data_IF_018685780944
#
_entry.id   IF_018685780944
#
_cell.length_a   1.000
_cell.length_b   1.000
_cell.length_c   1.000
_cell.angle_alpha   90.00
_cell.angle_beta   90.00
_cell.angle_gamma   90.00
#
_symmetry.space_group_name_H-M   'P 1'
#
loop_
_entity.id
_entity.type
_entity.pdbx_description
1 polymer ?
#
# COMPACT_ATOMS: atom_id res chain seq x y z
N UNK A 1 35.81 29.93 -0.66
CA UNK A 1 36.09 28.54 -0.94
C UNK A 1 35.03 27.99 0.51
N UNK A 2 35.13 28.15 1.17
CA UNK A 2 34.20 27.88 2.81
C UNK A 2 32.53 28.24 2.35
N UNK A 3 32.31 29.27 1.92
CA UNK A 3 31.02 29.79 1.12
C UNK A 3 30.76 28.67 -0.53
N UNK A 4 31.32 28.20 -0.75
CA UNK A 4 30.93 27.18 -2.00
C UNK A 4 30.56 25.81 -1.37
N UNK A 5 30.97 25.58 -0.79
CA UNK A 5 31.17 24.36 0.22
C UNK A 5 30.22 24.10 0.87
N UNK A 6 30.07 25.25 2.11
CA UNK A 6 28.50 25.31 2.69
C UNK A 6 27.22 25.07 2.12
N UNK A 7 27.40 25.94 0.30
CA UNK A 7 26.33 26.12 -0.50
C UNK A 7 26.16 24.46 -1.11
N UNK A 8 26.96 23.63 -1.15
CA UNK A 8 27.04 22.33 -1.54
C UNK A 8 26.72 21.44 -0.57
N UNK A 9 26.96 21.77 0.33
CA UNK A 9 26.44 20.52 1.38
C UNK A 9 25.38 20.53 2.16
N UNK A 10 24.52 21.71 1.52
CA UNK A 10 23.01 22.49 1.68
C UNK A 10 22.30 21.30 0.62
N UNK A 11 22.88 21.48 -0.78
CA UNK A 11 22.23 20.85 -2.33
C UNK A 11 21.66 19.38 -1.71
N UNK A 12 22.55 18.84 -1.05
CA UNK A 12 22.42 17.68 -0.71
C UNK A 12 21.64 17.05 0.57
N UNK A 13 20.67 17.75 0.95
CA UNK A 13 20.30 17.51 2.29
C UNK A 13 18.63 16.44 1.79
N UNK A 14 18.31 15.73 0.80
CA UNK A 14 17.68 15.18 0.39
C UNK A 14 18.52 14.16 0.11
N UNK A 15 18.96 12.93 0.87
CA UNK A 15 19.67 11.98 0.39
C UNK A 15 18.60 10.66 0.66
N UNK A 16 17.77 9.98 0.20
CA UNK A 16 16.96 9.39 0.26
C UNK A 16 16.30 8.74 -1.13
N UNK A 17 15.45 7.50 -1.39
CA UNK A 17 14.50 7.19 -1.91
C UNK A 17 13.13 7.67 -2.03
N UNK A 18 13.04 8.52 -2.98
CA UNK A 18 11.46 9.02 -3.01
C UNK A 18 10.32 7.99 -3.46
N UNK A 19 10.61 6.98 -4.21
CA UNK A 19 9.91 5.48 -4.21
C UNK A 19 9.43 5.56 -3.02
N UNK A 20 10.41 5.11 -2.17
CA UNK A 20 9.61 4.57 -0.94
C UNK A 20 8.87 5.25 -0.18
N UNK A 21 8.77 6.43 -0.08
CA UNK A 21 7.53 7.15 0.14
C UNK A 21 6.80 7.38 -0.83
N UNK A 22 6.76 7.19 -1.56
CA UNK A 22 5.41 7.20 -3.27
C UNK A 22 4.96 6.18 -2.76
N UNK A 23 5.18 4.90 -2.58
CA UNK A 23 4.67 3.41 -2.12
C UNK A 23 4.37 3.38 -0.97
N UNK A 24 4.98 3.80 0.36
CA UNK A 24 4.11 4.28 1.40
C UNK A 24 2.65 4.64 1.25
N UNK A 25 2.12 5.82 0.36
CA UNK A 25 1.68 6.40 0.39
C UNK A 25 0.52 5.38 -0.38
N UNK A 26 0.73 5.14 -1.47
CA UNK A 26 -0.40 4.29 -2.49
C UNK A 26 -0.83 2.91 -1.60
N UNK A 27 0.23 2.61 -0.69
CA UNK A 27 -0.50 1.41 0.16
C UNK A 27 -1.54 1.52 1.12
N UNK A 28 -2.31 3.17 1.18
CA UNK A 28 -2.83 3.01 2.17
C UNK A 28 -4.27 2.77 2.23
N UNK A 29 -4.47 3.35 0.58
CA UNK A 29 -5.53 2.96 0.06
C UNK A 29 -6.17 1.22 -0.19
N UNK A 30 -4.95 0.34 -0.76
CA UNK A 30 -5.52 -1.25 0.25
C UNK A 30 -5.28 -1.64 1.71
N UNK A 31 -4.36 -0.80 2.42
CA UNK A 31 -4.70 -0.87 3.47
C UNK A 31 -5.70 -0.98 4.22
N UNK A 32 -7.26 0.17 4.40
CA UNK A 32 -8.00 0.45 4.71
C UNK A 32 -9.25 -0.04 3.76
N UNK A 33 -8.81 -0.57 2.57
CA UNK A 33 -10.04 -1.55 2.08
C UNK A 33 -9.46 -2.80 2.49
N UNK A 34 -8.56 -3.70 2.73
CA UNK A 34 -8.45 -5.00 3.32
C UNK A 34 -8.97 -5.11 4.84
N UNK A 35 -8.79 -3.96 5.11
CA UNK A 35 -9.42 -4.17 6.69
C UNK A 35 -10.67 -4.08 6.92
N UNK A 36 -11.29 -3.05 5.90
CA UNK A 36 -13.06 -3.23 5.72
C UNK A 36 -13.57 -4.55 5.15
N UNK A 37 -12.53 -5.03 4.22
CA UNK A 37 -13.19 -5.71 3.22
C UNK A 37 -13.17 -7.19 4.50
N UNK A 38 -12.21 -7.31 4.87
CA UNK A 38 -11.85 -8.89 6.11
C UNK A 38 -12.37 -8.24 7.31
N UNK A 39 -12.81 -7.68 7.49
CA UNK A 39 -13.62 -6.93 8.92
C UNK A 39 -14.98 -7.53 8.43
N UNK A 40 -15.78 -7.01 7.11
CA UNK A 40 -16.44 -7.26 7.41
C UNK A 40 -17.22 -8.65 6.78
N UNK A 41 -16.08 -9.47 6.42
CA UNK A 41 -16.48 -11.06 5.92
C UNK A 41 -16.09 -11.63 7.07
N UNK A 42 -15.45 -11.38 7.82
CA UNK A 42 -15.45 -11.92 9.67
C UNK A 42 -16.81 -12.22 10.47
N UNK A 43 -17.18 -10.62 10.26
CA UNK A 43 -18.28 -10.30 10.78
C UNK A 43 -19.61 -11.38 10.14
N UNK A 44 -19.72 -11.47 8.64
CA UNK A 44 -20.45 -11.97 7.91
C UNK A 44 -20.77 -13.53 8.22
N UNK A 45 -19.99 -14.11 8.41
CA UNK A 45 -19.01 -15.61 8.85
C UNK A 45 -19.70 -15.69 10.09
N UNK A 46 -19.35 -14.81 10.78
CA UNK A 46 -19.97 -15.03 12.58
C UNK A 46 -21.10 -15.33 12.43
N UNK A 47 -22.20 -13.87 12.06
CA UNK A 47 -23.07 -14.64 11.74
C UNK A 47 -24.03 -15.46 10.93
N UNK A 48 -23.43 -15.58 9.91
CA UNK A 48 -24.32 -16.63 9.03
C UNK A 48 -22.78 -18.03 8.57
N UNK A 49 -22.58 -18.67 9.62
CA UNK A 49 -21.53 -20.09 9.61
C UNK A 49 -21.58 -20.76 8.25
N UNK A 50 -22.91 -21.08 7.60
CA UNK A 50 -23.35 -22.60 6.72
C UNK A 50 -22.97 -21.26 5.34
N UNK A 51 -22.84 -20.33 5.48
CA UNK A 51 -22.19 -19.39 4.46
C UNK A 51 -20.63 -18.90 4.45
N UNK A 52 -20.21 -19.57 5.12
CA UNK A 52 -18.94 -18.95 5.70
C UNK A 52 -17.60 -19.06 4.65
N UNK A 53 -17.89 -20.54 3.98
CA UNK A 53 -17.17 -21.08 2.53
C UNK A 53 -17.14 -20.04 1.32
N UNK A 54 -18.74 -19.34 0.73
CA UNK A 54 -18.66 -18.61 -0.04
C UNK A 54 -17.93 -17.22 0.24
N UNK A 55 -18.28 -16.47 1.30
CA UNK A 55 -18.29 -15.60 1.82
C UNK A 55 -16.34 -15.60 2.09
N UNK A 56 -15.71 -16.39 2.17
CA UNK A 56 -13.91 -16.55 2.03
C UNK A 56 -13.69 -16.52 0.97
N UNK A 57 -14.59 -17.20 -0.32
CA UNK A 57 -14.12 -17.36 -1.84
C UNK A 57 -14.34 -15.43 -2.59
N UNK A 58 -15.08 -14.97 -1.84
CA UNK A 58 -15.53 -13.64 -2.28
C UNK A 58 -14.35 -12.36 -1.69
N UNK A 59 -14.11 -13.04 -0.53
CA UNK A 59 -13.59 -12.42 0.28
C UNK A 59 -12.11 -12.07 -0.76
N UNK A 60 -11.34 -12.94 -0.87
CA UNK A 60 -10.22 -13.62 -1.53
C UNK A 60 -9.99 -12.90 -3.16
N UNK A 61 -11.54 -13.30 -4.13
CA UNK A 61 -11.51 -12.12 -5.28
C UNK A 61 -11.54 -10.79 -4.69
N UNK A 62 -12.06 -10.02 -3.30
CA UNK A 62 -12.29 -8.74 -3.50
C UNK A 62 -10.67 -8.34 -2.83
N UNK A 63 -9.65 -9.38 -2.43
CA UNK A 63 -8.42 -9.24 -1.85
C UNK A 63 -7.44 -8.74 -2.97
N UNK A 64 -7.72 -9.64 -3.73
CA UNK A 64 -7.12 -9.60 -5.32
C UNK A 64 -7.66 -8.07 -5.98
N UNK A 65 -8.66 -7.53 -6.28
CA UNK A 65 -9.01 -6.07 -6.13
C UNK A 65 -8.36 -5.15 -5.69
N UNK A 66 -8.44 -5.46 -3.86
CA UNK A 66 -7.85 -4.26 -3.71
C UNK A 66 -6.58 -4.25 -3.47
N UNK A 67 -5.86 -5.08 -4.09
CA UNK A 67 -4.45 -5.23 -4.07
C UNK A 67 -3.30 -4.79 -5.39
N UNK A 68 -4.45 -4.79 -6.16
CA UNK A 68 -4.25 -4.07 -7.71
C UNK A 68 -3.53 -2.93 -7.42
N UNK A 69 -4.06 -1.81 -6.66
CA UNK A 69 -3.71 -0.64 -6.38
C UNK A 69 -2.17 -0.53 -5.97
N UNK A 70 -2.00 -1.47 -4.91
CA UNK A 70 -0.73 -1.74 -3.67
C UNK A 70 0.28 -2.29 -4.54
N UNK A 71 -0.16 -2.86 -5.50
CA UNK A 71 1.21 -3.54 -6.13
C UNK A 71 1.27 -2.88 -7.81
N UNK A 72 0.36 -2.07 -8.47
CA UNK A 72 0.35 -0.81 -8.85
C UNK A 72 1.57 -0.11 -8.70
N UNK A 73 1.50 0.44 -7.07
CA UNK A 73 2.36 0.99 -6.46
C UNK A 73 3.68 0.82 -6.49
N UNK A 74 3.85 -0.29 -6.20
CA UNK A 74 4.88 -1.13 -6.00
C UNK A 74 5.84 -1.10 -7.31
N UNK A 75 5.31 -1.57 -8.56
CA UNK A 75 6.08 -1.75 -9.63
C UNK A 75 6.04 -0.15 -10.02
N UNK A 76 5.54 0.90 -9.96
CA UNK A 76 5.92 2.12 -10.16
C UNK A 76 6.82 2.57 -9.72
N UNK A 77 7.38 2.47 -8.53
CA UNK A 77 8.87 2.31 -7.46
C UNK A 77 9.57 1.52 -8.03
N UNK A 78 9.90 0.86 -9.40
CA UNK A 78 10.45 -0.08 -9.96
C UNK A 78 10.82 0.61 -11.12
N UNK A 79 9.78 1.11 -11.70
CA UNK A 79 9.65 1.40 -13.20
C UNK A 79 10.31 3.10 -13.04
N UNK A 80 10.53 3.70 -12.34
CA UNK A 80 10.29 4.90 -12.47
C UNK A 80 11.45 5.42 -11.43
N UNK A 81 12.18 4.27 -11.13
CA UNK A 81 13.73 4.94 -10.59
C UNK A 81 14.90 4.88 -11.22
#
# INVERSE_FOLDING_TARGET
MALAETILAAENSISGNIATVGYGLAVIGPGIGLGILIGKTIEGMARQPEVSGQLRTTMFIGIGFVEVLGLLGLVTGFLFT
#
